data_IF_235898721585
#
_entry.id   IF_235898721585
#
_cell.length_a   1.000
_cell.length_b   1.000
_cell.length_c   1.000
_cell.angle_alpha   90.00
_cell.angle_beta   90.00
_cell.angle_gamma   90.00
#
_symmetry.space_group_name_H-M   'P 1'
#
loop_
_entity.id
_entity.type
_entity.pdbx_description
1 polymer ?
#
# COMPACT_ATOMS: atom_id res chain seq x y z
N UNK A 1 9.24 -11.21 -23.43
CA UNK A 1 9.44 -11.84 -21.97
C UNK A 1 8.42 -10.48 -20.74
N UNK A 2 8.05 -10.76 -19.83
CA UNK A 2 7.46 -9.68 -18.81
C UNK A 2 8.33 -9.06 -18.38
N UNK A 3 8.52 -7.41 -18.87
CA UNK A 3 9.45 -6.62 -17.91
C UNK A 3 8.66 -6.25 -17.04
N UNK A 4 8.32 -7.09 -16.02
CA UNK A 4 7.52 -7.19 -14.68
C UNK A 4 8.38 -7.67 -13.27
N UNK A 5 8.40 -6.71 -12.19
CA UNK A 5 8.98 -6.82 -11.28
C UNK A 5 7.57 -7.42 -10.01
N UNK A 6 7.77 -8.44 -9.79
CA UNK A 6 6.92 -9.49 -8.78
C UNK A 6 7.21 -9.80 -7.39
N UNK A 7 6.65 -8.28 -6.34
CA UNK A 7 7.07 -8.68 -4.82
C UNK A 7 6.59 -8.46 -3.80
N UNK A 8 6.71 -8.93 -3.11
CA UNK A 8 5.85 -9.39 -1.66
C UNK A 8 6.72 -8.96 -0.29
N UNK A 9 6.13 -8.39 0.43
CA UNK A 9 6.71 -8.06 2.14
C UNK A 9 5.97 -7.83 2.80
N UNK A 10 6.24 -9.01 3.92
CA UNK A 10 5.63 -8.93 4.80
C UNK A 10 6.29 -8.48 6.15
N UNK A 11 5.33 -8.16 7.09
CA UNK A 11 5.78 -7.72 8.54
C UNK A 11 4.26 -7.91 9.88
N UNK A 12 4.67 -8.26 11.14
CA UNK A 12 3.80 -8.31 11.83
C UNK A 12 3.21 -7.07 12.45
N UNK A 13 2.26 -6.86 12.72
CA UNK A 13 1.17 -5.73 12.99
C UNK A 13 1.66 -5.13 14.30
N UNK A 14 2.00 -6.55 15.02
CA UNK A 14 1.38 -6.50 16.10
C UNK A 14 2.92 -7.22 16.88
N UNK A 15 3.93 -7.19 16.73
CA UNK A 15 4.99 -8.00 17.42
C UNK A 15 5.41 -7.55 19.13
N UNK A 16 5.59 -9.02 19.91
CA UNK A 16 6.07 -8.86 21.21
C UNK A 16 6.71 -7.79 21.56
N UNK A 17 5.97 -6.93 22.82
CA UNK A 17 6.41 -5.58 23.19
C UNK A 17 6.12 -4.11 22.49
N UNK A 18 5.19 -4.21 21.43
CA UNK A 18 4.93 -3.86 20.42
C UNK A 18 3.72 -2.56 21.01
N UNK A 19 3.92 -1.20 21.10
CA UNK A 19 2.67 -0.74 21.75
C UNK A 19 2.56 0.65 21.02
N UNK A 20 0.94 1.32 20.81
CA UNK A 20 -0.20 0.43 21.05
C UNK A 20 0.06 -1.15 20.60
N UNK A 21 -0.76 -1.51 20.93
CA UNK A 21 -1.34 -2.82 20.11
C UNK A 21 -2.39 -2.52 19.05
N UNK A 22 -2.42 -2.44 18.15
CA UNK A 22 -3.87 -2.05 16.44
C UNK A 22 -4.87 -3.47 16.74
N UNK A 23 -5.64 -2.63 16.81
CA UNK A 23 -6.60 -3.56 16.59
C UNK A 23 -6.88 -3.69 14.85
N UNK A 24 -7.77 -4.90 15.01
CA UNK A 24 -8.34 -5.04 13.41
C UNK A 24 -8.81 -3.68 12.95
N UNK A 25 -9.92 -3.33 13.54
CA UNK A 25 -10.68 -2.33 13.19
C UNK A 25 -9.83 -0.72 12.90
N UNK A 26 -9.22 -0.69 13.81
CA UNK A 26 -7.85 0.24 13.54
C UNK A 26 -7.26 0.42 12.43
N UNK A 27 -6.80 -0.71 12.24
CA UNK A 27 -5.57 -0.87 10.85
C UNK A 27 -6.46 -1.03 9.62
N UNK A 28 -7.42 -1.43 9.79
CA UNK A 28 -8.70 -1.48 8.38
C UNK A 28 -9.00 0.38 8.54
N UNK A 29 -9.24 0.87 9.24
CA UNK A 29 -9.12 2.66 9.55
C UNK A 29 -8.44 3.17 8.68
N UNK A 30 -6.79 3.04 9.10
CA UNK A 30 -5.83 3.73 8.79
C UNK A 30 -5.11 2.95 7.10
N UNK A 31 -5.82 2.24 7.08
CA UNK A 31 -5.94 1.73 5.47
C UNK A 31 -6.37 2.39 4.74
N UNK A 32 -7.73 2.66 5.21
CA UNK A 32 -8.65 3.62 4.35
C UNK A 32 -8.40 5.01 4.26
N UNK A 33 -7.54 5.95 5.29
CA UNK A 33 -6.98 6.94 5.54
C UNK A 33 -6.00 7.20 4.55
N UNK A 34 -5.26 5.90 4.28
CA UNK A 34 -3.80 5.62 3.57
C UNK A 34 -4.33 5.92 1.80
N UNK A 35 -5.48 5.21 1.73
CA UNK A 35 -6.31 5.52 0.30
C UNK A 35 -6.13 6.73 -0.04
N UNK A 36 -6.32 7.86 0.73
CA UNK A 36 -6.56 9.40 1.11
C UNK A 36 -5.24 10.04 1.19
N UNK A 37 -4.34 9.65 2.10
CA UNK A 37 -3.25 10.44 2.49
C UNK A 37 -2.14 9.47 2.30
N UNK A 38 -1.57 8.64 1.14
CA UNK A 38 -0.59 8.22 0.75
C UNK A 38 0.76 8.69 1.44
N UNK A 39 0.94 10.09 0.86
CA UNK A 39 2.25 10.72 1.15
C UNK A 39 2.72 10.95 2.89
N UNK A 40 1.16 10.79 3.84
CA UNK A 40 1.39 10.33 5.53
C UNK A 40 2.42 8.95 5.54
N UNK A 41 1.89 8.35 4.81
CA UNK A 41 2.27 7.10 5.46
C UNK A 41 3.75 6.09 4.27
N UNK A 42 4.00 6.89 3.47
CA UNK A 42 5.22 6.58 2.70
C UNK A 42 5.63 7.91 2.06
N UNK A 43 6.10 8.77 3.14
CA UNK A 43 6.46 10.13 3.04
C UNK A 43 7.77 10.33 1.93
N UNK A 44 8.76 9.27 2.08
CA UNK A 44 10.07 9.21 1.12
C UNK A 44 10.13 9.07 -0.11
N UNK A 45 8.83 8.26 -0.88
CA UNK A 45 7.94 7.90 -1.95
C UNK A 45 7.36 9.07 -2.61
N UNK A 46 6.59 9.21 -1.78
CA UNK A 46 4.66 10.09 -2.20
C UNK A 46 5.16 11.46 -1.55
N UNK A 47 4.52 12.24 -2.55
CA UNK A 47 4.98 13.07 -2.08
C UNK A 47 3.39 14.21 -2.16
N UNK A 48 2.42 13.79 -2.56
CA UNK A 48 0.56 14.53 -2.45
C UNK A 48 0.06 13.25 -2.72
N UNK A 49 -1.00 12.99 -2.71
CA UNK A 49 -2.38 12.57 -2.99
C UNK A 49 -3.27 13.32 -3.14
N UNK A 50 -4.16 13.51 -3.92
CA UNK A 50 -5.47 13.68 -4.62
C UNK A 50 -6.43 12.80 -4.47
N UNK A 51 -7.46 12.76 -4.08
CA UNK A 51 -8.69 11.77 -4.60
C UNK A 51 -10.21 13.30 -5.86
N UNK A 52 -9.48 12.30 -6.55
CA UNK A 52 -10.73 12.17 -7.54
C UNK A 52 -12.37 12.07 -7.40
N UNK A 53 -12.58 10.81 -7.32
CA UNK A 53 -14.15 10.47 -7.12
C UNK A 53 -13.94 9.47 -6.45
N UNK A 54 -15.28 8.93 -5.43
CA UNK A 54 -15.74 7.99 -4.78
C UNK A 54 -16.92 7.47 -5.51
N UNK A 55 -16.65 5.87 -5.34
CA UNK A 55 -18.07 5.37 -5.88
C UNK A 55 -18.31 3.99 -5.26
N UNK A 56 -19.08 3.43 -5.29
CA UNK A 56 -19.62 1.65 -5.16
C UNK A 56 -18.83 1.01 -6.45
N UNK A 57 -18.96 -0.02 -6.48
CA UNK A 57 -18.42 -1.21 -7.61
C UNK A 57 -19.59 -1.65 -7.67
N UNK A 58 -20.79 -1.68 -8.82
CA UNK A 58 -21.90 -2.27 -9.04
C UNK A 58 -21.99 -4.07 -8.69
N UNK A 59 -20.56 -4.95 -9.22
CA UNK A 59 -21.00 -5.65 -9.31
C UNK A 59 -20.13 -6.53 -7.92
N UNK A 60 -19.66 -6.48 -7.07
CA UNK A 60 -18.69 -6.24 -5.78
C UNK A 60 -19.49 -5.65 -4.19
N UNK A 61 -20.26 -4.27 -4.40
CA UNK A 61 -20.71 -3.48 -3.27
C UNK A 61 -19.48 -3.06 -2.99
N UNK A 62 -18.28 -3.13 -3.45
CA UNK A 62 -16.57 -2.62 -2.40
C UNK A 62 -16.84 -1.01 -3.12
N UNK A 63 -16.41 -0.23 -2.05
CA UNK A 63 -16.11 1.23 -2.21
C UNK A 63 -14.61 1.24 -3.25
N UNK A 64 -14.87 2.24 -4.26
CA UNK A 64 -14.16 2.39 -5.03
C UNK A 64 -13.39 4.10 -5.11
N UNK A 65 -12.38 3.69 -4.53
CA UNK A 65 -11.77 5.52 -4.74
C UNK A 65 -10.69 5.72 -6.11
N UNK A 66 -10.92 6.74 -7.08
CA UNK A 66 -9.92 7.12 -8.16
C UNK A 66 -9.53 8.23 -7.06
N UNK A 67 -7.70 8.40 -7.16
CA UNK A 67 -7.30 9.17 -6.93
C UNK A 67 -5.75 9.38 -7.79
N UNK A 68 -5.20 10.57 -7.69
CA UNK A 68 -4.28 11.35 -8.48
C UNK A 68 -2.90 11.06 -7.20
N UNK A 69 -1.41 10.43 -7.26
CA UNK A 69 -0.37 10.15 -6.45
C UNK A 69 0.74 10.70 -7.28
N UNK A 70 1.36 11.94 -6.37
CA UNK A 70 2.98 12.53 -7.21
C UNK A 70 3.95 11.61 -7.05
N UNK A 71 4.56 10.67 -7.12
CA UNK A 71 5.91 10.45 -6.72
C UNK A 71 7.32 11.19 -6.57
N UNK A 72 7.81 11.36 -5.27
CA UNK A 72 8.84 12.94 -5.38
C UNK A 72 10.00 12.39 -6.31
N UNK A 73 10.63 11.07 -6.56
CA UNK A 73 11.80 11.10 -6.98
C UNK A 73 11.64 11.51 -8.59
N UNK A 74 10.40 10.70 -9.20
CA UNK A 74 10.24 11.11 -10.52
C UNK A 74 10.14 11.91 -11.00
N UNK A 75 9.06 12.89 -10.15
CA UNK A 75 7.97 14.20 -10.06
C UNK A 75 6.52 14.29 -11.33
N UNK A 76 6.24 12.25 -11.32
CA UNK A 76 5.16 11.89 -12.07
C UNK A 76 4.30 11.90 -11.12
N UNK A 77 2.83 12.16 -11.66
CA UNK A 77 1.59 12.10 -11.13
C UNK A 77 1.17 10.81 -11.95
N UNK A 78 0.33 9.92 -10.99
CA UNK A 78 -0.10 8.29 -12.04
C UNK A 78 -1.49 8.40 -10.80
N UNK A 79 -2.53 8.00 -11.64
CA UNK A 79 -3.88 8.11 -10.92
C UNK A 79 -4.18 6.69 -11.41
N UNK A 80 -4.97 6.13 -9.63
CA UNK A 80 -4.74 4.90 -9.03
C UNK A 80 -6.17 5.13 -9.28
N UNK A 81 -6.63 3.41 -9.76
CA UNK A 81 -8.17 3.36 -9.10
C UNK A 81 -8.17 2.28 -7.90
N UNK A 82 -8.75 2.17 -7.02
CA UNK A 82 -8.13 1.78 -5.66
C UNK A 82 -9.63 1.04 -5.00
N UNK A 83 -9.69 -0.55 -4.29
CA UNK A 83 -11.07 -0.89 -4.48
C UNK A 83 -10.36 -1.82 -2.61
N UNK A 84 -11.66 -1.63 -2.14
CA UNK A 84 -11.18 -1.33 -0.87
C UNK A 84 -12.36 -2.53 -0.63
N UNK A 85 -11.45 -4.23 0.19
CA UNK A 85 -12.63 -5.28 0.52
C UNK A 85 -12.08 -5.54 1.54
N UNK A 86 -13.03 -5.35 2.78
CA UNK A 86 -13.18 -4.95 4.39
C UNK A 86 -13.14 -6.50 4.31
N UNK A 87 -12.53 -6.95 5.33
CA UNK A 87 -11.52 -6.51 6.34
C UNK A 87 -10.26 -6.79 6.22
N UNK A 88 -9.75 -7.61 4.32
CA UNK A 88 -8.35 -7.90 4.47
C UNK A 88 -7.01 -7.22 3.45
N UNK A 89 -8.04 -6.31 2.72
CA UNK A 89 -7.36 -5.52 1.65
C UNK A 89 -7.82 -4.69 1.04
N UNK A 90 -6.80 -3.62 0.53
CA UNK A 90 -7.13 -2.65 -0.60
C UNK A 90 -6.39 -2.71 -1.63
N UNK A 91 -6.40 -2.99 -2.82
CA UNK A 91 -6.24 -2.77 -3.98
C UNK A 91 -5.84 -2.14 -4.91
N UNK A 92 -4.61 -1.32 -5.12
CA UNK A 92 -4.69 0.01 -6.21
C UNK A 92 -3.95 -1.14 -8.14
N UNK A 93 -4.83 -0.06 -8.51
CA UNK A 93 -4.25 -0.11 -10.07
C UNK A 93 -3.97 0.83 -10.75
N UNK A 94 -3.21 1.22 -11.07
CA UNK A 94 -2.18 2.13 -12.46
C UNK A 94 -2.74 2.30 -13.45
N UNK A 95 -2.29 3.21 -14.40
CA UNK A 95 -2.70 2.96 -15.57
C UNK A 95 -1.24 2.64 -16.12
N UNK A 96 -1.25 1.33 -17.40
CA UNK A 96 -0.17 0.18 -17.71
C UNK A 96 -0.24 -0.99 -16.81
N UNK A 97 -1.25 -1.12 -16.54
CA UNK A 97 -1.73 -2.34 -15.55
C UNK A 97 -0.65 -2.98 -14.34
N UNK A 98 0.54 -1.92 -13.50
CA UNK A 98 0.73 -2.51 -12.47
C UNK A 98 -0.01 -2.46 -11.49
N UNK A 99 -0.09 -3.38 -10.40
CA UNK A 99 -1.01 -3.02 -9.10
C UNK A 99 -0.23 -3.11 -8.04
N UNK A 100 -0.98 -3.06 -7.03
CA UNK A 100 -0.55 -3.29 -5.51
C UNK A 100 -1.64 -3.66 -4.52
N UNK A 101 -1.15 -4.70 -3.79
CA UNK A 101 -2.16 -4.65 -2.73
C UNK A 101 -1.80 -5.17 -1.96
N UNK A 102 -2.73 -4.17 -0.23
CA UNK A 102 -2.32 -3.82 0.87
C UNK A 102 -3.24 -5.04 1.74
N UNK A 103 -2.32 -6.09 1.94
CA UNK A 103 -3.36 -7.14 2.53
C UNK A 103 -2.71 -7.15 4.28
N UNK A 104 -4.02 -7.13 5.03
CA UNK A 104 -4.08 -7.96 6.13
C UNK A 104 -4.56 -8.95 6.68
N UNK A 105 -3.38 -9.80 6.93
CA UNK A 105 -3.29 -11.66 7.10
C UNK A 105 -3.75 -11.92 8.82
N UNK A 106 -3.87 -12.75 9.20
CA UNK A 106 -4.08 -13.41 10.03
C UNK A 106 -3.48 -14.90 10.37
N UNK A 107 -2.21 -14.64 11.30
CA UNK A 107 -1.77 -15.75 11.53
C UNK A 107 -2.35 -16.98 12.05
N UNK A 108 -1.93 -18.90 12.18
CA UNK A 108 -2.84 -19.58 12.38
C UNK A 108 -2.91 -19.24 14.22
N UNK A 109 -2.18 -18.35 15.09
CA UNK A 109 -2.42 -18.23 16.45
C UNK A 109 -3.52 -17.19 16.74
N UNK A 110 -3.73 -16.42 15.59
CA UNK A 110 -4.36 -14.93 15.50
C UNK A 110 -3.47 -13.89 15.25
N UNK A 111 -2.49 -13.51 14.95
CA UNK A 111 -1.30 -12.61 15.16
C UNK A 111 -2.15 -12.08 13.61
N UNK A 112 -1.74 -10.42 13.40
CA UNK A 112 -2.24 -9.70 12.61
C UNK A 112 -0.17 -9.59 11.44
N UNK A 113 -0.40 -9.58 10.15
CA UNK A 113 0.34 -9.25 9.10
C UNK A 113 0.38 -7.93 8.51
N UNK A 114 1.15 -7.23 7.89
CA UNK A 114 0.98 -6.78 6.80
C UNK A 114 1.83 -7.00 5.86
N UNK A 115 0.85 -7.05 4.82
CA UNK A 115 1.61 -7.79 3.29
C UNK A 115 1.25 -7.08 2.13
N UNK A 116 2.73 -6.71 1.64
CA UNK A 116 2.10 -5.89 0.42
C UNK A 116 2.54 -7.06 -0.47
N UNK A 117 2.15 -7.01 -1.52
CA UNK A 117 2.35 -7.75 -2.86
C UNK A 117 2.35 -6.68 -3.73
N UNK A 118 3.39 -6.51 -4.91
CA UNK A 118 4.07 -5.10 -5.60
C UNK A 118 3.70 -6.17 -7.46
N UNK A 119 3.13 -5.78 -8.07
CA UNK A 119 3.19 -6.13 -9.54
C UNK A 119 3.48 -5.09 -10.29
N UNK A 120 5.04 -4.69 -10.55
CA UNK A 120 5.22 -3.65 -11.23
C UNK A 120 5.62 -3.54 -12.68
N UNK A 121 4.88 -3.48 -13.24
CA UNK A 121 5.00 -3.08 -14.59
C UNK A 121 6.38 -2.38 -15.39
N UNK A 122 7.19 -2.27 -16.31
CA UNK A 122 8.29 -1.68 -16.65
C UNK A 122 8.13 -1.56 -18.37
N UNK A 123 7.29 -1.42 -19.28
CA UNK A 123 7.57 -1.44 -20.76
C UNK A 123 8.97 -0.65 -21.48
N UNK A 124 9.21 -1.59 -22.22
CA UNK A 124 10.46 -1.23 -23.11
C UNK A 124 11.57 -1.33 -22.02
N UNK A 125 11.79 -1.69 -20.64
CA UNK A 125 13.16 -1.64 -19.68
C UNK A 125 13.95 -2.61 -20.19
N UNK A 126 15.25 -2.74 -20.32
CA UNK A 126 16.17 -4.04 -20.45
C UNK A 126 15.84 -4.79 -19.34
N UNK A 127 16.74 -5.94 -19.64
CA UNK A 127 16.80 -6.68 -18.62
C UNK A 127 17.68 -6.70 -17.24
N UNK A 128 18.59 -5.71 -17.78
CA UNK A 128 19.91 -5.28 -16.98
C UNK A 128 19.33 -4.16 -15.94
N UNK A 129 18.31 -2.96 -16.60
CA UNK A 129 17.65 -2.47 -16.19
C UNK A 129 16.89 -2.41 -14.80
N UNK A 130 16.10 -3.74 -15.55
CA UNK A 130 14.73 -4.07 -14.76
C UNK A 130 15.60 -4.92 -13.55
N UNK A 131 16.24 -5.24 -13.40
CA UNK A 131 17.90 -5.97 -11.86
C UNK A 131 17.98 -5.10 -11.74
N UNK A 132 17.98 -3.94 -11.50
CA UNK A 132 18.20 -2.63 -11.23
C UNK A 132 17.40 -2.27 -9.78
N UNK A 133 16.17 -2.11 -11.22
CA UNK A 133 14.93 -1.39 -10.27
C UNK A 133 14.67 -2.51 -9.37
N UNK A 134 14.43 -4.00 -9.65
CA UNK A 134 13.99 -4.46 -8.76
C UNK A 134 15.08 -4.88 -7.45
N UNK A 135 16.36 -4.49 -7.07
CA UNK A 135 17.12 -3.76 -5.79
C UNK A 135 16.56 -3.11 -4.98
N UNK A 136 16.06 -1.60 -5.59
CA UNK A 136 15.52 -0.94 -4.94
C UNK A 136 14.23 -0.80 -4.64
N UNK A 137 13.23 -1.12 -5.31
CA UNK A 137 12.17 -1.93 -5.15
C UNK A 137 11.70 -2.76 -4.25
N UNK A 138 12.81 -4.00 -3.96
CA UNK A 138 12.56 -4.91 -2.43
C UNK A 138 13.05 -3.94 -1.24
N UNK A 139 13.61 -2.88 -1.72
CA UNK A 139 13.75 -1.71 -0.44
C UNK A 139 12.71 -0.85 0.02
N UNK A 140 12.03 -0.23 -1.32
CA UNK A 140 11.02 0.35 -1.38
C UNK A 140 9.78 -0.62 -0.39
N UNK A 141 9.96 -1.41 -1.22
CA UNK A 141 8.38 -2.87 -0.40
C UNK A 141 8.47 -2.60 0.85
N UNK A 142 9.71 -2.77 1.51
CA UNK A 142 10.08 -3.26 2.86
C UNK A 142 9.75 -1.72 3.85
N UNK A 143 10.06 -0.86 3.27
CA UNK A 143 9.83 0.48 3.60
C UNK A 143 8.68 1.13 3.50
N UNK A 144 7.55 0.35 2.83
CA UNK A 144 6.20 1.00 2.91
C UNK A 144 5.33 0.20 3.59
N UNK A 145 5.62 -0.43 4.20
CA UNK A 145 4.87 -1.92 5.15
C UNK A 145 5.40 -1.55 6.49
N UNK A 146 6.86 -1.58 6.87
CA UNK A 146 6.99 -0.92 8.22
C UNK A 146 7.09 0.33 8.37
N UNK A 147 6.42 1.53 7.44
CA UNK A 147 6.27 2.85 7.48
C UNK A 147 5.19 2.69 7.91
N UNK A 148 4.20 2.34 7.24
CA UNK A 148 2.74 2.38 7.18
C UNK A 148 2.30 1.63 9.11
N UNK A 149 2.98 0.91 9.10
CA UNK A 149 2.52 0.06 10.90
C UNK A 149 3.19 0.92 11.44
N UNK A 150 4.03 1.64 11.39
CA UNK A 150 4.66 2.49 12.18
C UNK A 150 3.75 4.21 12.26
N UNK A 151 3.50 4.18 11.44
CA UNK A 151 2.31 5.69 11.30
C UNK A 151 0.65 4.74 11.67
N UNK A 152 0.23 4.01 11.94
CA UNK A 152 -0.51 3.78 12.30
C UNK A 152 -0.80 3.48 13.71
N UNK A 153 0.62 3.30 14.66
CA UNK A 153 0.42 3.56 15.59
C UNK A 153 0.59 4.84 16.03
N UNK A 154 1.12 5.61 15.45
CA UNK A 154 1.56 7.14 15.63
C UNK A 154 -0.04 7.71 15.73
N UNK A 155 -1.20 7.06 15.05
CA UNK A 155 -2.06 7.49 14.64
C UNK A 155 -3.09 7.33 15.96
N UNK A 156 -2.93 5.71 16.74
CA UNK A 156 -3.77 5.65 17.49
C UNK A 156 -3.23 6.32 18.47
N UNK A 157 -1.82 6.23 18.92
CA UNK A 157 -1.73 7.34 20.29
C UNK A 157 -2.04 8.07 20.23
N UNK A 158 -1.72 9.18 18.96
CA UNK A 158 -2.50 10.15 18.62
C UNK A 158 -4.45 10.36 19.17
N UNK A 159 -5.18 9.50 18.83
CA UNK A 159 -6.27 9.69 19.21
C UNK A 159 -6.73 9.91 17.77
N UNK A 160 -6.10 9.58 16.56
CA UNK A 160 -6.56 10.04 15.19
C UNK A 160 -7.14 8.44 14.60
N UNK A 161 -7.22 7.42 14.94
CA UNK A 161 -8.14 6.18 14.52
C UNK A 161 -8.26 5.46 15.91
#
# INVERSE_FOLDING_TARGET
MSSTNNIAFTAPINPPGATPVLSSEQIWNGLLLKIRSAEVFVPGAIQSTKVISDSIDPSTGNPVTVREVLFRETQKTVQETVTAFEPTRVDFEQPGGSNISNVISQGANGELYMTYIFEWRHPGVSKVELAALLEKEKKMSQMAVEGTIKVLRELVEGKKL
#
